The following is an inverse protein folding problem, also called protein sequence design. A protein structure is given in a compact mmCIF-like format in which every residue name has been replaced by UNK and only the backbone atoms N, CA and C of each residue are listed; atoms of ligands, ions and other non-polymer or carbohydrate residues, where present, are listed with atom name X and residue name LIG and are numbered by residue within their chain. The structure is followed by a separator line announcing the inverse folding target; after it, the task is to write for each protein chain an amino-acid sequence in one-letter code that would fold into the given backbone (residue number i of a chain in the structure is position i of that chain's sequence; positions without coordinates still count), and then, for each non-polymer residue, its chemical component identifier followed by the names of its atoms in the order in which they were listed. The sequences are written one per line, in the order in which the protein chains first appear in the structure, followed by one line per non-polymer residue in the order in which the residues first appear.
data_IF_436252419323
#
_entry.id   IF_436252419323
#
_cell.length_a   1.000
_cell.length_b   1.000
_cell.length_c   1.000
_cell.angle_alpha   90.00
_cell.angle_beta   90.00
_cell.angle_gamma   90.00
#
_symmetry.space_group_name_H-M   'P 1'
#
loop_
_entity.id
_entity.type
_entity.pdbx_description
1 polymer ?
#
# COMPACT_ATOMS: atom_id res chain seq x y z
N UNK A 1 -14.75 34.20 19.12
CA UNK A 1 -13.23 33.38 18.93
C UNK A 1 -13.83 32.38 17.93
N UNK A 2 -12.68 32.29 17.25
CA UNK A 2 -12.42 31.51 16.00
C UNK A 2 -11.85 30.16 16.52
N UNK A 3 -12.33 29.37 16.14
CA UNK A 3 -11.75 27.93 16.66
C UNK A 3 -10.98 27.65 15.62
N UNK A 4 -9.43 27.75 15.81
CA UNK A 4 -8.28 27.10 14.91
C UNK A 4 -8.82 25.62 14.64
N UNK A 5 -8.93 25.01 13.39
CA UNK A 5 -9.03 23.99 12.96
C UNK A 5 -7.72 23.20 13.10
N UNK A 6 -7.23 22.58 13.79
CA UNK A 6 -6.22 21.69 14.09
C UNK A 6 -5.75 21.08 12.65
N UNK A 7 -4.67 22.13 12.50
CA UNK A 7 -3.33 21.88 10.89
C UNK A 7 -3.07 20.28 10.86
N UNK A 8 -3.72 19.91 9.47
CA UNK A 8 -2.81 18.38 8.65
C UNK A 8 -1.63 18.76 9.11
N UNK A 9 -1.07 17.59 9.76
CA UNK A 9 0.25 17.04 9.73
C UNK A 9 0.43 17.15 8.41
N UNK A 10 1.46 17.41 7.29
CA UNK A 10 2.06 17.46 6.16
C UNK A 10 2.72 15.73 6.43
N UNK A 11 2.24 15.07 5.64
CA UNK A 11 2.73 13.30 5.83
C UNK A 11 4.14 13.07 4.67
N UNK A 12 4.46 14.67 3.91
CA UNK A 12 5.30 14.34 3.04
C UNK A 12 6.50 15.13 3.58
N UNK A 13 7.38 14.31 3.46
CA UNK A 13 8.75 15.41 2.94
C UNK A 13 9.06 16.92 2.16
N UNK A 14 8.66 18.02 3.10
CA UNK A 14 8.78 19.07 1.70
C UNK A 14 9.75 18.61 0.89
N UNK A 15 11.21 18.59 1.27
CA UNK A 15 12.49 18.87 0.10
C UNK A 15 12.84 17.69 -0.04
N UNK A 16 11.94 16.20 0.01
CA UNK A 16 12.23 15.08 -0.61
C UNK A 16 11.34 14.77 -2.29
N UNK A 17 12.29 14.67 -3.18
CA UNK A 17 11.93 14.27 -4.23
C UNK A 17 11.44 13.28 -4.69
N UNK A 18 10.14 12.43 -4.94
CA UNK A 18 9.76 11.25 -4.92
C UNK A 18 9.60 10.95 -6.02
N UNK A 19 10.46 11.41 -7.01
CA UNK A 19 10.56 10.76 -8.23
C UNK A 19 12.40 10.32 -8.35
N UNK A 20 12.74 10.14 -7.09
CA UNK A 20 14.38 9.54 -6.60
C UNK A 20 14.16 8.53 -7.25
N UNK A 21 15.58 8.11 -7.53
CA UNK A 21 15.61 6.47 -7.10
C UNK A 21 15.72 5.81 -5.67
N UNK A 22 15.29 5.06 -5.24
CA UNK A 22 15.46 4.80 -3.51
C UNK A 22 14.31 3.57 -3.11
N UNK A 23 14.11 3.26 -1.95
CA UNK A 23 13.21 2.45 -1.56
C UNK A 23 12.59 3.73 -0.78
N UNK A 24 11.07 2.84 -0.79
CA UNK A 24 10.15 3.63 -0.32
C UNK A 24 8.95 2.85 0.70
N UNK A 25 8.56 2.62 1.67
CA UNK A 25 7.67 1.80 2.48
C UNK A 25 6.56 2.59 2.40
N UNK A 26 5.39 2.21 1.66
CA UNK A 26 4.31 2.84 1.82
C UNK A 26 3.15 1.72 2.65
N UNK A 27 2.10 2.80 3.25
CA UNK A 27 1.40 2.31 3.91
C UNK A 27 -0.51 2.82 2.88
N UNK A 28 -1.34 1.78 2.75
CA UNK A 28 -2.24 2.44 2.16
C UNK A 28 -3.37 1.96 3.04
N UNK A 29 -4.30 2.83 4.02
CA UNK A 29 -5.04 2.80 4.52
C UNK A 29 -6.35 2.82 3.98
N UNK A 30 -7.44 1.76 4.59
CA UNK A 30 -8.93 1.84 3.94
C UNK A 30 -9.86 3.35 4.70
N UNK A 31 -10.95 3.62 3.75
CA UNK A 31 -11.34 4.39 4.49
C UNK A 31 -12.03 4.43 5.34
N UNK A 32 -12.02 5.09 6.98
CA UNK A 32 -12.41 4.77 8.08
C UNK A 32 -12.14 3.51 8.46
N UNK A 33 -11.17 3.14 8.20
CA UNK A 33 -10.23 1.69 8.84
C UNK A 33 -11.63 0.68 8.42
N UNK A 34 -12.26 0.75 7.74
CA UNK A 34 -13.35 -0.69 7.37
C UNK A 34 -11.90 -2.31 7.18
N UNK A 35 -12.83 -2.78 7.61
CA UNK A 35 -11.62 -4.34 7.23
C UNK A 35 -12.25 -4.89 6.34
N UNK A 36 -12.10 -4.22 5.25
CA UNK A 36 -12.90 -4.89 3.72
C UNK A 36 -12.03 -5.44 3.14
N UNK A 37 -10.52 -6.11 3.79
CA UNK A 37 -9.58 -7.10 3.39
C UNK A 37 -9.29 -8.67 4.23
N UNK A 38 -10.52 -8.18 5.18
CA UNK A 38 -10.49 -9.55 6.94
C UNK A 38 -10.04 -10.87 5.65
N UNK A 39 -10.75 -11.04 4.67
CA UNK A 39 -10.67 -12.18 3.97
C UNK A 39 -9.48 -12.33 3.08
N UNK A 40 -9.05 -11.80 2.99
CA UNK A 40 -7.40 -11.78 1.76
C UNK A 40 -6.25 -11.81 2.74
N UNK A 41 -6.10 -11.18 4.15
CA UNK A 41 -5.37 -11.50 5.27
C UNK A 41 -4.38 -12.69 4.93
N UNK A 42 -3.22 -13.09 4.01
CA UNK A 42 -2.36 -13.98 3.78
C UNK A 42 -1.15 -14.09 4.71
N UNK A 43 -0.22 -15.11 4.30
CA UNK A 43 1.23 -14.71 4.71
C UNK A 43 1.78 -13.65 4.01
N UNK A 44 2.59 -12.95 5.11
CA UNK A 44 3.49 -11.92 4.52
C UNK A 44 4.08 -12.51 3.37
N UNK A 45 4.64 -11.77 2.10
CA UNK A 45 5.52 -11.79 1.62
C UNK A 45 7.05 -11.25 0.83
N UNK A 46 8.16 -11.50 1.53
CA UNK A 46 9.32 -10.58 0.56
C UNK A 46 9.89 -11.60 -0.34
N UNK A 47 9.64 -12.73 -0.37
CA UNK A 47 10.22 -13.32 -1.88
C UNK A 47 8.58 -13.19 -2.96
N UNK A 48 8.79 -13.34 -4.11
CA UNK A 48 7.74 -12.97 -5.13
C UNK A 48 6.86 -14.27 -4.89
N UNK A 49 6.01 -14.68 -4.47
CA UNK A 49 4.58 -15.99 -4.67
C UNK A 49 4.46 -16.07 -6.39
N UNK A 50 4.41 -17.49 -7.18
CA UNK A 50 3.81 -17.70 -8.00
C UNK A 50 2.39 -17.59 -8.25
N UNK A 51 1.70 -17.02 -6.94
CA UNK A 51 0.10 -17.30 -6.62
C UNK A 51 -0.40 -15.73 -7.07
N UNK A 52 -0.97 -15.23 -7.58
CA UNK A 52 -2.07 -13.66 -8.05
C UNK A 52 -3.37 -13.83 -7.00
N UNK A 53 -2.85 -14.54 -5.70
CA UNK A 53 -4.36 -14.81 -4.50
C UNK A 53 -5.07 -13.78 -4.28
N UNK A 54 -5.03 -12.70 -5.01
CA UNK A 54 -6.21 -11.60 -4.61
C UNK A 54 -5.76 -10.90 -5.64
N UNK A 55 -7.08 -10.04 -6.05
CA UNK A 55 -6.66 -8.85 -6.60
C UNK A 55 -5.93 -7.52 -6.12
N UNK A 56 -5.51 -7.93 -5.05
CA UNK A 56 -4.75 -6.34 -4.74
C UNK A 56 -3.39 -6.84 -4.83
N UNK A 57 -2.91 -8.34 -4.61
CA UNK A 57 -2.01 -9.09 -5.27
C UNK A 57 -1.57 -8.19 -6.91
N UNK A 58 -2.27 -9.25 -7.56
CA UNK A 58 -2.41 -8.80 -9.06
C UNK A 58 -2.30 -7.85 -9.07
N UNK A 59 -2.84 -6.37 -8.58
CA UNK A 59 -2.48 -5.04 -9.00
C UNK A 59 -1.16 -4.54 -8.91
N UNK A 60 -0.50 -5.37 -7.61
CA UNK A 60 0.70 -4.68 -7.61
C UNK A 60 1.81 -5.61 -8.15
N UNK A 61 1.22 -6.50 -9.38
CA UNK A 61 2.01 -7.02 -9.99
C UNK A 61 2.12 -6.31 -11.56
N UNK A 62 0.68 -5.77 -11.75
CA UNK A 62 0.40 -5.13 -12.96
C UNK A 62 1.19 -3.28 -12.62
N UNK A 63 1.33 -2.97 -11.80
CA UNK A 63 1.98 -1.63 -11.28
C UNK A 63 3.49 -1.89 -11.66
N UNK A 64 4.23 -3.23 -11.61
CA UNK A 64 5.52 -3.28 -11.75
C UNK A 64 5.48 -3.31 -13.41
N UNK A 65 4.65 -3.74 -13.84
CA UNK A 65 4.27 -3.91 -15.67
C UNK A 65 3.94 -2.67 -16.26
N UNK A 66 3.32 -1.17 -15.54
CA UNK A 66 2.98 -0.09 -16.09
C UNK A 66 4.02 0.74 -15.53
N UNK A 67 4.90 0.64 -14.54
CA UNK A 67 5.97 1.28 -14.29
C UNK A 67 7.33 0.55 -14.59
N UNK A 68 8.16 0.28 -15.52
CA UNK A 68 8.95 -0.54 -15.57
C UNK A 68 10.64 -0.38 -14.43
N UNK A 69 10.55 0.87 -14.59
CA UNK A 69 11.64 1.24 -13.10
C UNK A 69 10.51 1.14 -11.65
N UNK A 70 9.98 0.36 -11.27
CA UNK A 70 9.17 0.23 -10.15
C UNK A 70 9.55 -1.56 -9.87
N UNK A 71 9.87 -1.84 -8.67
CA UNK A 71 9.87 -3.33 -8.18
C UNK A 71 9.24 -3.42 -6.88
N UNK A 72 8.18 -4.48 -6.53
CA UNK A 72 7.69 -4.57 -5.41
C UNK A 72 8.88 -5.53 -4.43
N UNK A 73 9.55 -4.96 -3.68
CA UNK A 73 10.19 -5.87 -2.46
C UNK A 73 9.30 -6.49 -1.62
N UNK A 74 8.23 -6.00 -0.92
CA UNK A 74 8.32 -6.63 0.33
C UNK A 74 6.79 -5.90 0.41
N UNK A 75 5.45 -7.06 0.76
CA UNK A 75 4.36 -6.51 0.81
C UNK A 75 3.12 -7.27 2.63
N UNK A 76 2.41 -6.91 3.03
CA UNK A 76 1.36 -7.62 3.23
C UNK A 76 0.25 -7.00 3.51
N UNK A 77 -1.32 -7.61 3.09
CA UNK A 77 -2.03 -7.30 3.06
C UNK A 77 -3.06 -7.60 4.62
N UNK A 78 -2.97 -6.08 4.94
CA UNK A 78 -4.07 -6.51 6.52
C UNK A 78 -5.40 -6.09 5.94
N UNK A 79 -6.38 -6.64 7.50
CA UNK A 79 -7.98 -6.24 7.16
C UNK A 79 -8.28 -4.78 6.66
N UNK A 80 -7.84 -4.16 7.26
CA UNK A 80 -7.97 -2.35 6.80
C UNK A 80 -6.48 -1.38 5.89
N UNK A 81 -5.62 -2.19 5.99
CA UNK A 81 -4.91 -1.77 4.87
C UNK A 81 -3.76 -2.76 4.04
N UNK A 82 -2.89 -1.98 3.09
CA UNK A 82 -1.89 -2.76 2.84
C UNK A 82 -0.35 -2.09 2.98
N UNK A 83 0.71 -2.48 3.78
CA UNK A 83 1.93 -2.53 3.37
C UNK A 83 2.64 -2.75 2.37
N UNK A 84 3.71 -1.50 1.70
CA UNK A 84 4.45 -2.47 0.69
C UNK A 84 5.59 -1.53 0.41
N UNK A 85 6.49 -2.01 0.66
CA UNK A 85 8.18 -1.57 -0.03
C UNK A 85 7.96 -1.45 -1.53
N UNK A 86 8.14 -0.04 -2.42
CA UNK A 86 8.56 -0.06 -3.65
C UNK A 86 9.98 0.09 -3.68
N UNK A 87 10.50 -0.39 -4.73
CA UNK A 87 12.06 -0.42 -5.14
C UNK A 87 11.76 0.45 -6.35
N UNK A 88 12.72 1.92 -6.86
CA UNK A 88 12.19 2.96 -7.58
C UNK A 88 13.97 2.67 -8.00
N UNK A 89 13.93 2.12 -9.45
CA UNK A 89 15.26 1.99 -9.96
C UNK A 89 15.12 3.14 -11.39
N UNK A 90 16.59 3.73 -11.65
CA UNK A 90 16.57 4.75 -12.94
C UNK A 90 16.40 5.71 -12.80
N UNK A 91 17.19 6.47 -13.62
CA UNK A 91 16.71 8.23 -13.46
C UNK A 91 15.25 8.76 -14.00
N UNK A 92 14.85 8.01 -14.40
CA UNK A 92 12.93 8.99 -14.78
C UNK A 92 12.30 7.70 -14.56
N UNK A 93 11.28 7.41 -13.90
CA UNK A 93 10.42 6.36 -14.44
C UNK A 93 9.06 6.99 -15.09
N UNK A 94 9.25 8.29 -14.96
CA UNK A 94 7.90 9.22 -15.55
C UNK A 94 6.74 9.55 -14.96
N UNK A 95 7.03 8.56 -13.73
CA UNK A 95 6.03 9.35 -12.79
C UNK A 95 6.42 8.87 -11.44
N UNK A 96 5.77 10.27 -10.41
CA UNK A 96 6.31 10.34 -8.85
C UNK A 96 5.38 9.29 -8.27
N UNK A 97 6.27 8.93 -7.00
CA UNK A 97 5.18 8.00 -6.06
C UNK A 97 3.65 8.11 -5.76
N UNK A 98 3.55 9.58 -6.15
CA UNK A 98 2.17 9.87 -5.57
C UNK A 98 1.08 9.69 -6.79
N UNK A 99 1.79 9.32 -7.96
CA UNK A 99 1.02 9.14 -9.09
C UNK A 99 1.26 7.59 -9.23
N UNK A 100 2.22 6.76 -8.96
CA UNK A 100 2.28 5.57 -8.78
C UNK A 100 1.01 4.81 -8.15
N UNK A 101 0.89 5.54 -6.68
CA UNK A 101 -0.10 4.75 -5.48
C UNK A 101 -1.67 5.03 -5.85
N UNK A 102 -1.36 6.29 -6.66
CA UNK A 102 -3.26 6.96 -7.15
C UNK A 102 -3.31 5.96 -8.03
N UNK A 103 -2.46 5.24 -9.05
CA UNK A 103 -2.75 4.42 -9.85
C UNK A 103 -3.14 3.14 -9.66
N UNK A 104 -2.48 2.81 -8.36
CA UNK A 104 -2.92 0.95 -7.70
C UNK A 104 -3.91 1.58 -6.74
N UNK A 105 -4.66 2.44 -6.55
CA UNK A 105 -5.89 2.75 -5.70
C UNK A 105 -7.31 2.87 -6.65
N UNK A 106 -6.90 3.28 -8.15
CA UNK A 106 -7.78 3.33 -8.59
C UNK A 106 -8.32 1.91 -9.36
N UNK A 107 -7.39 0.99 -9.97
CA UNK A 107 -7.06 -0.10 -9.75
C UNK A 107 -8.10 -0.44 -8.74
N UNK A 108 -7.32 -0.80 -8.01
CA UNK A 108 -8.06 -2.01 -6.62
C UNK A 108 -9.70 -1.43 -6.75
N UNK A 109 -9.83 -0.43 -7.05
CA UNK A 109 -10.88 0.41 -6.19
C UNK A 109 -12.29 0.15 -7.24
N UNK A 110 -11.68 -0.06 -8.30
CA UNK A 110 -12.73 -0.41 -9.74
C UNK A 110 -12.94 -2.08 -9.93
N UNK A 111 -11.89 -3.00 -9.47
CA UNK A 111 -11.56 -4.55 -9.31
C UNK A 111 -12.82 -4.81 -8.41
N UNK A 112 -12.77 -3.90 -6.89
CA UNK A 112 -13.25 -4.20 -5.83
C UNK A 112 -14.98 -3.67 -6.25
N UNK A 113 -15.20 -2.73 -6.63
CA UNK A 113 -16.95 -2.77 -7.39
C UNK A 113 -17.14 -3.08 -8.01
N UNK A 114 -16.53 -4.16 -9.33
CA UNK A 114 -17.13 -5.23 -10.10
C UNK A 114 -17.23 -5.93 -9.38
N UNK A 115 -16.59 -6.41 -8.35
CA UNK A 115 -16.60 -7.53 -7.26
C UNK A 115 -17.65 -7.75 -6.46
N UNK A 116 -18.81 -6.37 -6.47
CA UNK A 116 -19.47 -6.32 -5.20
C UNK A 116 -20.60 -6.79 -6.04
N UNK A 117 -20.25 -5.80 -7.56
CA UNK A 117 -22.11 -5.97 -7.94
C UNK A 117 -22.02 -7.66 -8.63
N UNK A 118 -20.66 -8.44 -8.57
CA UNK A 118 -20.56 -9.57 -8.45
C UNK A 118 -21.38 -10.78 -7.64
N UNK A 119 -21.54 -10.24 -5.87
CA UNK A 119 -21.78 -10.67 -5.07
C UNK A 119 -20.79 -11.31 -4.21
N UNK A 120 -19.29 -10.79 -5.08
CA UNK A 120 -18.25 -11.84 -4.54
C UNK A 120 -17.72 -11.06 -3.27
N UNK A 121 -17.42 -9.81 -3.35
CA UNK A 121 -17.55 -8.99 -1.77
C UNK A 121 -18.23 -8.05 -1.28
N UNK A 122 -18.53 -7.61 0.27
CA UNK A 122 -19.34 -6.71 0.33
C UNK A 122 -19.30 -5.50 -0.06
N UNK A 123 -20.29 -4.46 0.23
CA UNK A 123 -19.87 -3.35 -0.29
C UNK A 123 -19.37 -2.40 0.75
N UNK A 124 -19.25 -1.40 0.76
CA UNK A 124 -17.55 -0.75 1.50
C UNK A 124 -18.53 1.00 1.33
N UNK A 125 -18.42 1.51 2.30
CA UNK A 125 -19.36 3.40 2.52
C UNK A 125 -17.83 4.24 2.09
N UNK A 126 -18.93 5.02 1.36
CA UNK A 126 -18.15 6.07 0.71
C UNK A 126 -17.26 5.56 0.22
N UNK A 127 -16.02 4.96 -0.14
CA UNK A 127 -14.75 4.94 -0.77
C UNK A 127 -13.82 3.67 0.45
N UNK A 128 -13.29 3.14 -0.80
CA UNK A 128 -12.02 2.29 -0.12
C UNK A 128 -11.14 2.59 0.67
N UNK A 129 -10.65 3.43 -0.06
CA UNK A 129 -9.15 4.10 0.19
C UNK A 129 -9.28 5.24 1.51
N UNK A 130 -8.64 5.56 2.18
CA UNK A 130 -7.98 7.14 2.38
C UNK A 130 -7.87 8.04 1.01
N UNK A 131 -7.99 9.42 1.39
CA UNK A 131 -7.50 10.08 0.08
C UNK A 131 -5.65 10.45 0.16
N UNK A 132 -5.14 9.78 1.31
CA UNK A 132 -3.61 9.90 1.23
C UNK A 132 -2.90 8.79 1.67
N UNK A 133 -1.56 8.65 1.61
CA UNK A 133 -1.19 7.44 2.40
C UNK A 133 -0.20 8.16 3.01
N UNK A 134 0.44 6.51 4.12
CA UNK A 134 1.91 6.98 4.38
C UNK A 134 3.01 6.65 3.79
N UNK A 135 4.01 7.32 3.62
CA UNK A 135 5.38 6.77 3.63
C UNK A 135 6.57 7.15 4.67
N UNK A 136 7.42 6.27 3.81
CA UNK A 136 8.81 6.60 5.10
C UNK A 136 9.86 6.53 3.54
N UNK A 137 10.99 6.91 3.55
CA UNK A 137 11.99 7.09 2.64
C UNK A 137 13.11 6.06 3.53
N UNK A 138 13.20 4.95 2.75
CA UNK A 138 13.76 3.70 3.63
C UNK A 138 16.09 4.65 2.93
N UNK A 139 16.71 5.08 3.71
CA UNK A 139 17.81 5.53 3.33
C UNK A 139 18.99 4.47 3.76
N UNK A 140 18.99 3.29 4.44
CA UNK A 140 19.76 2.34 4.57
C UNK A 140 19.56 0.76 5.09
N UNK A 141 20.36 -0.22 4.52
CA UNK A 141 20.05 -1.51 4.61
C UNK A 141 19.82 -1.90 5.87
N UNK A 142 20.16 -1.20 6.88
CA UNK A 142 19.40 -1.60 8.15
C UNK A 142 17.94 -1.19 8.38
N UNK A 143 17.72 -0.12 7.95
CA UNK A 143 16.40 0.45 7.83
C UNK A 143 15.26 -0.52 7.28
N UNK A 144 15.91 -0.78 5.99
CA UNK A 144 15.41 -1.53 5.23
C UNK A 144 14.88 -3.25 5.40
N UNK A 145 16.03 -3.74 6.31
CA UNK A 145 15.78 -4.89 6.96
C UNK A 145 14.79 -4.56 8.24
N UNK A 146 14.83 -4.35 8.87
CA UNK A 146 13.85 -3.23 9.63
C UNK A 146 12.53 -3.28 9.06
N UNK A 147 12.05 -2.80 8.50
CA UNK A 147 11.19 -2.69 7.93
C UNK A 147 10.71 -3.84 7.19
N UNK A 148 10.93 -4.86 6.53
CA UNK A 148 10.47 -5.71 6.07
C UNK A 148 10.31 -6.79 7.13
N UNK A 149 11.05 -6.95 7.98
CA UNK A 149 10.93 -8.07 8.97
C UNK A 149 9.17 -7.17 9.91
N UNK A 150 9.29 -6.20 10.17
CA UNK A 150 8.18 -5.50 10.37
C UNK A 150 6.93 -5.84 9.40
N UNK A 151 6.74 -5.66 8.41
CA UNK A 151 5.86 -6.32 7.57
C UNK A 151 5.55 -7.49 7.81
N UNK A 152 6.76 -8.70 7.49
CA UNK A 152 6.56 -10.16 7.52
C UNK A 152 5.69 -10.51 9.13
N UNK A 153 6.12 -9.80 10.47
CA UNK A 153 5.96 -10.10 11.54
C UNK A 153 4.34 -9.23 11.90
N UNK A 154 3.70 -8.90 10.96
CA UNK A 154 2.28 -8.03 11.21
C UNK A 154 1.18 -8.40 10.95
N UNK A 155 1.11 -9.47 9.96
CA UNK A 155 -0.10 -10.36 9.93
C UNK A 155 -0.23 -11.86 11.08
N UNK A 156 0.57 -11.88 11.57
CA UNK A 156 0.92 -12.81 12.53
C UNK A 156 0.61 -12.40 14.20
N UNK A 157 0.81 -11.25 14.14
CA UNK A 157 0.17 -10.36 15.22
C UNK A 157 -1.48 -9.89 15.26
N UNK A 158 -1.76 -9.59 14.53
CA UNK A 158 -3.42 -9.59 13.87
C UNK A 158 -3.96 -11.02 14.14
N UNK A 159 -3.68 -12.17 13.78
CA UNK A 159 -4.23 -13.70 14.42
C UNK A 159 -3.85 -13.57 15.53
N UNK A 160 -2.87 -13.35 16.45
CA UNK A 160 -2.72 -13.59 17.78
C UNK A 160 -3.57 -12.91 19.36
N UNK A 161 -3.98 -11.79 18.36
CA UNK A 161 -4.78 -10.48 18.73
C UNK A 161 -6.49 -10.75 18.30
N UNK A 162 -6.54 -11.68 17.94
CA UNK A 162 -7.94 -12.07 17.30
C UNK A 162 -8.82 -13.17 18.23
N UNK A 163 -7.52 -13.90 19.52
CA UNK A 163 -8.47 -14.67 19.87
C UNK A 163 -8.98 -14.82 20.87
#
# INVERSE_FOLDING_TARGET
MKQELPRRKRLRLPEHDYSHPGYYFVTVCTHLRQKLFQHLVGAPLCVRPPTRDSFLTMWLYELERKYPGVRIDCWAIMPDHLHVILAITGAHIGAPLHEIIKWYKTQTTNDYIRQVKQGVLPPFQTRIWQRGYYDHVIRNDTDLTEIRRYILENPIQTHRNAK
#
